data_IF_908069571458
#
_entry.id   IF_908069571458
#
_cell.length_a   1.000
_cell.length_b   1.000
_cell.length_c   1.000
_cell.angle_alpha   90.00
_cell.angle_beta   90.00
_cell.angle_gamma   90.00
#
_symmetry.space_group_name_H-M   'P 1'
#
loop_
_entity.id
_entity.type
_entity.pdbx_description
1 polymer ?
#
# COMPACT_ATOMS: atom_id res chain seq x y z
N UNK A 1 -9.13 12.41 -14.53
CA UNK A 1 -7.91 11.49 -15.00
C UNK A 1 -7.93 10.51 -15.56
N UNK A 2 -7.85 9.96 -16.89
CA UNK A 2 -7.93 8.75 -17.42
C UNK A 2 -7.17 7.76 -17.16
N UNK A 3 -7.22 6.63 -16.58
CA UNK A 3 -6.95 5.78 -16.15
C UNK A 3 -5.60 5.32 -16.69
N UNK A 4 -5.93 5.24 -18.14
CA UNK A 4 -4.47 5.33 -19.05
C UNK A 4 -3.17 6.17 -19.31
N UNK A 5 -3.27 6.73 -18.24
CA UNK A 5 -1.56 7.99 -17.58
C UNK A 5 -1.25 7.35 -16.33
N UNK A 6 -1.78 6.16 -16.09
CA UNK A 6 -1.29 6.09 -14.41
C UNK A 6 -0.51 4.71 -14.62
N UNK A 7 0.94 5.42 -14.56
CA UNK A 7 1.76 4.74 -14.40
C UNK A 7 2.52 4.32 -13.11
N UNK A 8 2.61 3.23 -12.23
CA UNK A 8 3.61 2.99 -11.40
C UNK A 8 4.71 4.39 -11.24
N UNK A 9 5.57 4.99 -11.55
CA UNK A 9 6.55 6.03 -11.46
C UNK A 9 5.67 6.75 -11.20
N UNK A 10 4.42 7.45 -11.98
CA UNK A 10 3.67 8.90 -11.84
C UNK A 10 3.31 8.76 -10.47
N UNK A 11 2.47 7.29 -10.01
CA UNK A 11 1.87 7.50 -8.23
C UNK A 11 3.14 7.80 -7.76
N UNK A 12 4.08 7.20 -7.33
CA UNK A 12 5.59 7.16 -6.58
C UNK A 12 5.99 8.51 -6.74
N UNK A 13 6.10 9.45 -7.70
CA UNK A 13 6.29 10.90 -7.63
C UNK A 13 5.50 11.66 -7.10
N UNK A 14 3.92 11.29 -6.73
CA UNK A 14 2.72 11.74 -5.94
C UNK A 14 2.80 11.54 -4.74
N UNK A 15 3.10 10.50 -4.25
CA UNK A 15 3.25 9.88 -3.18
C UNK A 15 4.35 10.07 -1.98
N UNK A 16 5.65 9.57 -2.73
CA UNK A 16 6.40 9.28 -2.09
C UNK A 16 6.67 10.41 -1.08
N UNK A 17 6.92 11.72 -1.17
CA UNK A 17 6.74 13.20 -0.54
C UNK A 17 6.01 12.94 0.91
N UNK A 18 4.76 12.29 0.96
CA UNK A 18 3.94 12.18 2.00
C UNK A 18 4.26 11.08 2.84
N UNK A 19 5.07 10.21 2.68
CA UNK A 19 5.65 9.43 2.98
C UNK A 19 6.87 9.63 4.46
N UNK A 20 6.23 9.71 5.62
CA UNK A 20 6.78 9.54 6.98
C UNK A 20 7.68 7.98 7.13
N UNK A 21 9.08 8.03 7.36
CA UNK A 21 10.22 7.41 7.62
C UNK A 21 10.17 7.28 9.65
N UNK A 22 9.77 6.05 9.74
CA UNK A 22 9.86 5.59 10.94
C UNK A 22 11.29 4.23 11.23
N UNK A 23 12.05 4.76 11.91
CA UNK A 23 12.73 3.42 12.45
C UNK A 23 12.80 1.79 12.80
N UNK A 24 11.63 2.13 13.12
CA UNK A 24 10.11 0.88 13.63
C UNK A 24 8.93 0.97 12.62
N UNK A 25 8.65 1.06 11.68
CA UNK A 25 8.13 1.06 11.04
C UNK A 25 8.33 -0.10 9.84
N UNK A 26 7.29 -0.89 8.71
CA UNK A 26 7.49 -1.77 8.21
C UNK A 26 6.46 -1.64 6.98
N UNK A 27 6.75 -1.74 5.87
CA UNK A 27 6.40 -2.37 4.73
C UNK A 27 5.29 -3.85 4.37
N UNK A 28 4.30 -3.83 4.15
CA UNK A 28 3.68 -4.86 4.35
C UNK A 28 3.14 -4.61 2.75
N UNK A 29 3.24 -5.76 2.18
CA UNK A 29 2.64 -6.04 0.75
C UNK A 29 1.07 -7.43 1.03
N UNK A 30 -0.37 -6.61 1.04
CA UNK A 30 -1.12 -7.89 1.50
C UNK A 30 -0.86 -9.28 0.49
N UNK A 31 -0.50 -9.03 -0.51
CA UNK A 31 -0.31 -10.70 -1.47
C UNK A 31 0.78 -11.27 -0.78
N UNK A 32 1.58 -10.61 -0.18
CA UNK A 32 2.48 -11.69 1.01
C UNK A 32 2.07 -12.27 2.30
N UNK A 33 0.89 -11.99 2.71
CA UNK A 33 0.57 -12.42 4.37
C UNK A 33 0.16 -14.16 3.80
N UNK A 34 0.87 -14.68 3.91
CA UNK A 34 1.22 -15.95 3.86
C UNK A 34 -0.51 -16.52 5.03
N UNK A 35 -0.67 -16.39 5.56
CA UNK A 35 -2.37 -16.17 6.61
C UNK A 35 -3.23 -15.01 6.16
N UNK A 36 -3.90 -15.33 5.44
CA UNK A 36 -5.34 -14.58 5.21
C UNK A 36 -5.98 -14.68 6.20
N UNK A 37 -5.91 -14.75 7.77
CA UNK A 37 -6.26 -15.20 8.32
C UNK A 37 -6.54 -13.87 9.39
N UNK A 38 -5.11 -13.49 9.28
CA UNK A 38 -4.43 -12.22 9.89
C UNK A 38 -4.81 -10.44 8.88
N UNK A 39 -5.31 -10.90 7.98
CA UNK A 39 -5.54 -9.81 7.08
C UNK A 39 -6.76 -8.84 8.07
N UNK A 40 -7.39 -9.00 8.50
CA UNK A 40 -8.17 -8.65 9.27
C UNK A 40 -7.89 -7.65 10.25
N UNK A 41 -6.17 -8.26 10.96
CA UNK A 41 -5.49 -6.90 11.47
C UNK A 41 -5.03 -5.92 10.72
N UNK A 42 -4.81 -5.51 9.44
CA UNK A 42 -4.71 -4.30 8.09
C UNK A 42 -5.51 -4.14 8.09
N UNK A 43 -6.02 -2.32 9.02
CA UNK A 43 -7.15 -1.99 8.81
C UNK A 43 -8.07 -1.02 7.30
N UNK A 44 -6.79 -1.48 6.48
CA UNK A 44 -7.05 -1.29 4.93
C UNK A 44 -7.84 -1.97 3.71
N UNK A 45 -7.99 -3.22 4.56
CA UNK A 45 -8.95 -4.24 3.97
C UNK A 45 -10.08 -4.36 4.35
N UNK A 46 -10.33 -3.68 2.70
CA UNK A 46 -11.98 -3.75 2.20
C UNK A 46 -12.96 -4.90 2.48
N UNK A 47 -13.75 -5.11 3.40
CA UNK A 47 -14.59 -6.35 3.17
C UNK A 47 -15.53 -5.59 2.16
N UNK A 48 -15.39 -6.85 0.94
CA UNK A 48 -16.21 -6.82 0.19
C UNK A 48 -17.21 -8.42 0.46
#
# INVERSE_FOLDING_TARGET
>A
MNAENLTTEVIWEKVHSELQTHPEACLVFDDTVLDKRFSSKIELVRRQ
#
